data_IF_455985570571
#
_entry.id   IF_455985570571
#
_cell.length_a   1.000
_cell.length_b   1.000
_cell.length_c   1.000
_cell.angle_alpha   90.00
_cell.angle_beta   90.00
_cell.angle_gamma   90.00
#
_symmetry.space_group_name_H-M   'P 1'
#
loop_
_entity.id
_entity.type
_entity.pdbx_description
1 polymer ?
#
# COMPACT_ATOMS: atom_id res chain seq x y z
N UNK A 1 7.16 -18.75 11.85
CA UNK A 1 7.76 -17.61 12.32
C UNK A 1 7.50 -16.61 11.15
N UNK A 2 8.78 -16.00 10.48
CA UNK A 2 8.58 -14.94 9.21
C UNK A 2 7.21 -14.99 8.85
N UNK A 3 6.56 -16.06 8.06
CA UNK A 3 5.05 -15.78 7.33
C UNK A 3 4.14 -15.34 8.45
N UNK A 4 4.05 -16.26 9.39
CA UNK A 4 2.85 -15.57 10.55
C UNK A 4 3.24 -14.02 11.34
N UNK A 5 4.58 -13.69 11.24
CA UNK A 5 4.93 -12.37 11.77
C UNK A 5 4.09 -11.41 10.41
N UNK A 6 4.11 -11.80 8.97
CA UNK A 6 3.75 -11.01 7.61
C UNK A 6 2.89 -11.08 7.70
N UNK A 7 2.31 -12.33 8.40
CA UNK A 7 0.24 -12.08 8.25
C UNK A 7 -0.10 -10.67 9.49
N UNK A 8 0.59 -10.36 10.22
CA UNK A 8 -0.04 -9.06 11.05
C UNK A 8 0.34 -8.12 10.38
N UNK A 9 1.22 -7.74 9.67
CA UNK A 9 1.34 -6.49 9.05
C UNK A 9 1.00 -5.98 7.58
N UNK A 10 1.34 -7.01 6.64
CA UNK A 10 1.20 -6.80 5.43
C UNK A 10 0.46 -8.10 4.48
N UNK A 11 -0.49 -8.14 4.26
CA UNK A 11 -1.68 -9.44 3.57
C UNK A 11 -1.10 -9.95 2.03
N UNK A 12 -0.50 -9.25 1.29
CA UNK A 12 -0.10 -8.95 0.25
C UNK A 12 1.54 -9.92 -0.10
N UNK A 13 2.34 -9.38 1.14
CA UNK A 13 3.48 -10.00 0.76
C UNK A 13 3.46 -10.88 1.46
N UNK A 14 2.46 -11.55 2.47
CA UNK A 14 2.45 -13.12 3.20
C UNK A 14 1.78 -13.68 1.69
N UNK A 15 0.65 -13.54 1.03
CA UNK A 15 0.23 -14.08 -0.05
C UNK A 15 1.21 -14.59 -0.75
N UNK A 16 2.31 -13.74 -0.86
CA UNK A 16 3.08 -13.90 -2.26
C UNK A 16 3.91 -14.93 -1.55
N UNK A 17 4.81 -14.82 -0.54
CA UNK A 17 5.58 -15.56 0.30
C UNK A 17 5.10 -16.99 0.35
N UNK A 18 3.84 -16.92 1.09
CA UNK A 18 3.23 -18.26 0.90
C UNK A 18 3.59 -19.03 -0.07
N UNK A 19 2.74 -18.30 -1.19
CA UNK A 19 2.98 -19.02 -2.30
C UNK A 19 4.36 -19.27 -3.14
N UNK A 20 5.55 -18.41 -2.72
CA UNK A 20 6.96 -19.29 -3.21
C UNK A 20 7.14 -20.23 -2.06
N UNK A 21 6.64 -20.02 -1.08
CA UNK A 21 7.03 -21.36 0.11
C UNK A 21 7.01 -22.50 -0.83
N UNK A 22 5.03 -22.80 -1.07
CA UNK A 22 4.51 -23.68 -1.19
C UNK A 22 4.82 -24.25 -2.75
N UNK A 23 5.19 -23.31 -3.53
CA UNK A 23 6.37 -23.26 -4.61
C UNK A 23 7.26 -24.27 -4.41
N UNK A 24 8.27 -23.84 -3.54
CA UNK A 24 9.52 -24.70 -3.19
C UNK A 24 9.29 -26.08 -2.60
N UNK A 25 8.00 -26.08 -1.56
CA UNK A 25 7.59 -27.26 -0.98
C UNK A 25 7.60 -28.48 -2.48
N UNK A 26 6.33 -27.75 -3.27
CA UNK A 26 5.78 -29.06 -4.17
C UNK A 26 7.70 -29.15 -4.75
N UNK A 27 8.55 -28.58 -5.38
CA UNK A 27 9.17 -28.74 -6.04
C UNK A 27 10.48 -29.82 -5.25
N UNK A 28 10.33 -29.66 -3.59
CA UNK A 28 11.25 -30.18 -3.08
C UNK A 28 10.49 -31.70 -3.11
N UNK A 29 9.23 -31.95 -2.90
CA UNK A 29 8.52 -32.97 -3.13
C UNK A 29 8.70 -34.21 -4.12
N UNK A 30 8.68 -33.18 -5.36
CA UNK A 30 8.72 -33.78 -6.96
C UNK A 30 9.92 -34.36 -6.55
N UNK A 31 11.20 -33.72 -6.54
CA UNK A 31 12.31 -33.46 -6.53
C UNK A 31 13.08 -35.09 -5.52
N UNK A 32 12.61 -35.10 -4.33
CA UNK A 32 12.20 -36.19 -3.19
C UNK A 32 11.82 -37.41 -3.27
N UNK A 33 10.51 -37.37 -4.57
CA UNK A 33 10.00 -38.41 -5.06
C UNK A 33 10.37 -38.89 -6.06
N UNK A 34 10.97 -38.19 -6.96
CA UNK A 34 11.93 -39.02 -8.11
C UNK A 34 13.45 -39.18 -7.69
N UNK A 35 14.05 -38.45 -6.60
CA UNK A 35 15.26 -39.23 -6.24
C UNK A 35 15.59 -40.88 -5.44
N UNK A 36 13.83 -41.09 -4.76
CA UNK A 36 14.17 -42.10 -3.92
C UNK A 36 13.19 -43.38 -4.79
N UNK A 37 12.43 -43.16 -6.03
CA UNK A 37 11.42 -43.63 -6.94
C UNK A 37 10.70 -44.00 -6.09
N UNK A 38 9.95 -43.00 -5.23
CA UNK A 38 8.54 -43.82 -4.00
C UNK A 38 7.93 -42.37 -3.90
N UNK A 39 6.74 -42.05 -4.08
CA UNK A 39 5.70 -40.58 -3.85
C UNK A 39 5.58 -40.51 -2.09
N UNK A 40 5.96 -41.56 -1.17
CA UNK A 40 6.30 -41.58 0.10
C UNK A 40 7.31 -40.47 0.68
N UNK A 41 8.12 -40.39 -0.71
CA UNK A 41 9.71 -39.34 -0.27
C UNK A 41 9.17 -37.85 -0.23
N UNK A 42 7.67 -37.56 -0.46
CA UNK A 42 7.23 -36.40 -1.32
C UNK A 42 6.66 -35.54 0.41
N UNK A 43 6.07 -36.86 1.28
CA UNK A 43 5.78 -36.79 2.71
C UNK A 43 6.48 -35.54 3.36
N UNK A 44 7.75 -35.89 3.43
CA UNK A 44 8.74 -34.80 4.29
C UNK A 44 8.70 -33.26 3.77
N UNK A 45 8.84 -33.18 2.46
CA UNK A 45 8.36 -31.72 2.42
C UNK A 45 7.07 -30.75 2.40
N UNK A 46 5.97 -31.79 2.34
CA UNK A 46 4.71 -31.46 2.44
C UNK A 46 4.53 -31.45 3.72
N UNK A 47 4.88 -32.52 4.81
CA UNK A 47 5.08 -31.64 6.11
C UNK A 47 5.12 -30.64 6.91
N UNK A 48 6.26 -30.86 6.76
CA UNK A 48 7.30 -29.31 6.86
C UNK A 48 6.25 -28.12 6.64
N UNK A 49 5.57 -28.30 5.18
CA UNK A 49 4.97 -27.23 4.58
C UNK A 49 3.57 -26.83 5.92
N UNK A 50 3.13 -28.05 5.96
CA UNK A 50 1.65 -28.05 6.70
C UNK A 50 2.09 -27.54 8.22
N UNK A 51 2.89 -27.88 9.06
CA UNK A 51 3.42 -26.94 9.98
C UNK A 51 4.14 -25.84 10.24
N UNK A 52 4.38 -25.00 8.83
CA UNK A 52 4.64 -24.03 8.36
C UNK A 52 3.31 -23.26 8.05
N UNK A 53 2.25 -23.42 7.65
CA UNK A 53 1.06 -23.03 7.67
C UNK A 53 0.10 -23.53 8.62
N UNK A 54 0.21 -24.16 9.61
CA UNK A 54 -0.25 -24.21 11.31
C UNK A 54 0.58 -23.27 12.16
N UNK A 55 1.89 -22.84 12.58
CA UNK A 55 2.46 -21.97 12.85
C UNK A 55 2.04 -20.70 12.38
N UNK A 56 2.18 -20.59 11.30
CA UNK A 56 2.13 -19.42 10.76
C UNK A 56 0.22 -18.64 10.86
N UNK A 57 -0.67 -19.60 10.80
CA UNK A 57 -2.37 -19.16 10.70
C UNK A 57 -2.31 -19.15 12.85
N UNK A 58 -1.56 -19.97 13.84
CA UNK A 58 -1.71 -19.58 14.77
C UNK A 58 -1.21 -18.05 15.48
N UNK A 59 0.20 -17.62 14.61
CA UNK A 59 0.42 -16.33 14.87
C UNK A 59 -0.05 -15.61 14.20
N UNK A 60 -1.04 -15.76 13.05
CA UNK A 60 -1.98 -14.69 12.00
C UNK A 60 -3.53 -14.06 13.42
N UNK A 61 -3.63 -15.48 13.82
CA UNK A 61 -5.27 -15.56 15.08
C UNK A 61 -4.77 -14.53 15.61
N UNK A 62 -4.05 -14.16 16.52
CA UNK A 62 -3.51 -12.97 17.43
C UNK A 62 -4.41 -11.70 17.16
N UNK A 63 -3.77 -11.63 15.59
CA UNK A 63 -4.52 -10.31 15.16
C UNK A 63 -6.07 -9.92 14.46
N UNK A 64 -6.41 -11.34 13.30
CA UNK A 64 -7.40 -11.66 12.59
C UNK A 64 -8.31 -11.98 13.17
N UNK A 65 -8.21 -12.92 14.32
CA UNK A 65 -9.28 -13.23 15.00
C UNK A 65 -10.53 -12.38 15.54
N UNK A 66 -10.39 -11.34 16.11
CA UNK A 66 -11.42 -10.59 16.29
C UNK A 66 -12.07 -9.85 15.18
N UNK A 67 -11.09 -10.13 13.90
CA UNK A 67 -11.80 -9.60 12.75
C UNK A 67 -12.60 -10.32 12.17
N UNK A 68 -12.03 -11.71 11.89
CA UNK A 68 -12.87 -13.10 11.25
C UNK A 68 -14.14 -13.04 12.02
N UNK A 69 -13.95 -13.40 13.31
CA UNK A 69 -15.53 -13.21 14.54
C UNK A 69 -16.32 -12.49 14.16
N UNK A 70 -16.39 -10.85 13.52
CA UNK A 70 -17.15 -9.86 13.12
C UNK A 70 -17.34 -10.04 11.73
N UNK A 71 -16.36 -10.50 10.79
CA UNK A 71 -16.95 -10.65 9.38
C UNK A 71 -18.06 -11.98 9.27
N UNK A 72 -17.84 -13.04 9.95
CA UNK A 72 -18.92 -14.19 10.75
C UNK A 72 -20.23 -13.65 10.75
N UNK A 73 -20.43 -12.16 11.31
CA UNK A 73 -21.83 -11.84 11.56
C UNK A 73 -22.23 -11.26 10.84
N UNK A 74 -21.71 -10.92 9.62
CA UNK A 74 -22.30 -10.46 8.38
C UNK A 74 -21.95 -8.90 8.54
N UNK A 75 -20.96 -8.29 9.15
CA UNK A 75 -20.61 -6.97 9.25
C UNK A 75 -19.81 -6.12 8.70
N UNK A 76 -19.36 -7.10 7.25
CA UNK A 76 -18.60 -6.51 6.31
C UNK A 76 -18.77 -5.67 5.27
N UNK A 77 -18.12 -5.10 4.43
CA UNK A 77 -18.41 -4.69 3.88
C UNK A 77 -18.20 -5.41 2.07
N UNK A 78 -19.03 -5.07 1.73
CA UNK A 78 -19.44 -5.65 -0.02
C UNK A 78 -17.82 -5.38 -0.70
N UNK A 79 -17.07 -6.37 -0.32
CA UNK A 79 -15.68 -6.93 -1.43
C UNK A 79 -14.50 -6.19 -1.08
N UNK A 80 -13.24 -6.56 -1.79
CA UNK A 80 -12.12 -6.29 -1.47
C UNK A 80 -11.53 -5.23 -2.01
N UNK A 81 -11.75 -4.02 -2.02
CA UNK A 81 -11.45 -2.90 -3.04
C UNK A 81 -10.23 -2.51 -3.31
N UNK A 82 -8.99 -3.08 -2.40
CA UNK A 82 -7.85 -2.94 -2.24
C UNK A 82 -7.33 -3.54 -3.79
N UNK A 83 -8.02 -4.98 -3.88
CA UNK A 83 -7.40 -5.75 -4.98
C UNK A 83 -7.94 -4.82 -6.36
N UNK A 84 -8.95 -3.93 -6.15
CA UNK A 84 -9.29 -3.27 -7.59
C UNK A 84 -8.82 -2.10 -7.88
N UNK A 85 -7.05 -2.58 -8.06
CA UNK A 85 -6.07 -1.59 -8.59
C UNK A 85 -5.49 -2.34 -9.56
N UNK A 86 -5.05 -1.64 -10.66
CA UNK A 86 -4.18 -1.93 -12.17
C UNK A 86 -3.64 -1.06 -12.68
N UNK A 87 -2.44 0.09 -12.28
CA UNK A 87 -1.72 0.49 -13.15
C UNK A 87 -0.96 0.12 -14.00
N UNK A 88 -0.88 0.76 -14.96
CA UNK A 88 -0.11 0.51 -16.39
C UNK A 88 1.47 -0.59 -15.55
N UNK A 89 2.50 -0.03 -14.66
CA UNK A 89 2.94 -1.20 -14.99
C UNK A 89 2.25 -2.66 -14.38
N UNK A 90 1.14 -2.95 -13.77
CA UNK A 90 0.06 -3.98 -13.50
C UNK A 90 0.12 -4.79 -15.12
N UNK A 91 -0.03 -4.34 -15.78
CA UNK A 91 -0.35 -4.50 -17.26
C UNK A 91 0.95 -5.49 -17.91
N UNK A 92 1.94 -5.33 -17.52
CA UNK A 92 2.96 -5.76 -18.33
C UNK A 92 3.95 -6.21 -17.46
N UNK A 93 4.28 -7.54 -17.93
CA UNK A 93 5.58 -8.17 -17.24
C UNK A 93 6.92 -7.61 -16.99
N UNK A 94 7.33 -7.03 -15.81
CA UNK A 94 8.50 -6.58 -15.87
C UNK A 94 9.97 -6.97 -15.94
N UNK A 95 10.60 -6.48 -16.67
CA UNK A 95 12.05 -6.96 -17.09
C UNK A 95 13.11 -5.85 -16.44
N UNK A 96 13.35 -5.72 -15.42
CA UNK A 96 14.53 -4.99 -14.78
C UNK A 96 15.46 -5.09 -15.74
N UNK A 97 15.97 -6.07 -16.32
CA UNK A 97 17.68 -6.55 -16.60
C UNK A 97 17.51 -6.01 -18.44
N UNK A 98 16.58 -5.52 -18.73
CA UNK A 98 16.09 -5.01 -19.81
C UNK A 98 16.09 -3.94 -19.92
N UNK A 99 16.45 -2.77 -18.79
CA UNK A 99 16.85 -1.61 -18.34
C UNK A 99 18.43 -1.10 -18.54
N UNK A 100 18.45 -0.15 -19.15
CA UNK A 100 19.71 0.14 -19.41
C UNK A 100 20.24 0.59 -18.48
N UNK A 101 20.53 0.60 -17.26
CA UNK A 101 20.78 1.24 -15.88
C UNK A 101 22.00 0.44 -14.98
N UNK A 102 22.35 1.10 -14.29
CA UNK A 102 23.10 0.35 -13.18
C UNK A 102 22.80 -0.75 -12.79
N UNK A 103 21.57 -0.71 -11.99
CA UNK A 103 20.60 -1.68 -11.58
C UNK A 103 19.70 -2.86 -12.50
N UNK A 104 19.66 -2.49 -13.69
CA UNK A 104 19.51 -3.27 -15.01
C UNK A 104 20.71 -4.18 -15.22
N UNK A 105 21.74 -3.75 -15.44
CA UNK A 105 23.54 -4.64 -15.27
C UNK A 105 23.25 -5.80 -14.64
N UNK A 106 23.15 -4.82 -13.08
CA UNK A 106 23.45 -5.74 -11.82
C UNK A 106 22.22 -6.89 -12.18
N UNK A 107 20.80 -6.30 -12.69
CA UNK A 107 19.77 -7.83 -12.84
C UNK A 107 19.82 -8.51 -13.78
N UNK A 108 20.70 -8.14 -14.81
CA UNK A 108 21.19 -9.05 -16.25
C UNK A 108 22.11 -10.23 -15.54
N UNK A 109 23.13 -9.46 -15.08
CA UNK A 109 24.21 -10.41 -14.30
C UNK A 109 23.80 -11.29 -13.76
N UNK A 110 22.47 -10.74 -13.09
CA UNK A 110 21.87 -12.02 -12.19
C UNK A 110 21.01 -13.05 -12.54
N UNK A 111 20.25 -12.26 -13.93
CA UNK A 111 19.68 -13.58 -15.01
C UNK A 111 20.11 -14.53 -15.46
N UNK A 112 21.91 -13.89 -15.58
CA UNK A 112 22.59 -14.74 -16.21
C UNK A 112 23.01 -16.00 -15.60
N UNK A 113 23.35 -15.52 -14.23
CA UNK A 113 23.77 -16.26 -13.26
C UNK A 113 23.25 -17.26 -12.70
N UNK A 114 21.73 -17.31 -12.82
CA UNK A 114 20.98 -17.80 -12.38
C UNK A 114 20.80 -18.86 -13.52
N UNK A 115 20.81 -19.08 -14.74
CA UNK A 115 20.41 -19.94 -15.70
C UNK A 115 21.57 -20.16 -15.79
N UNK A 116 22.77 -20.17 -15.47
CA UNK A 116 23.89 -21.09 -16.07
C UNK A 116 24.08 -21.82 -14.47
N UNK A 117 23.57 -21.56 -13.04
CA UNK A 117 23.81 -21.75 -12.02
C UNK A 117 22.55 -22.75 -11.49
N UNK A 118 21.37 -22.58 -11.98
CA UNK A 118 20.58 -23.78 -11.44
C UNK A 118 20.24 -24.28 -11.20
N UNK A 119 20.85 -25.30 -12.13
CA UNK A 119 21.13 -26.89 -11.70
C UNK A 119 22.08 -27.15 -10.67
N UNK A 120 23.11 -26.56 -10.82
CA UNK A 120 24.33 -26.79 -9.78
C UNK A 120 24.24 -26.10 -7.97
N UNK A 121 23.52 -25.10 -8.53
CA UNK A 121 24.02 -24.23 -7.20
C UNK A 121 22.73 -24.10 -6.15
N UNK A 122 22.65 -24.24 -5.10
CA UNK A 122 21.59 -24.66 -4.07
C UNK A 122 20.91 -23.19 -4.24
N UNK A 123 22.07 -22.23 -4.13
CA UNK A 123 21.51 -20.74 -3.70
C UNK A 123 20.86 -20.23 -5.42
N UNK A 124 21.33 -20.59 -6.41
CA UNK A 124 20.53 -19.97 -7.37
C UNK A 124 19.16 -20.87 -7.28
N UNK A 125 19.07 -21.73 -7.00
CA UNK A 125 17.65 -22.70 -7.44
C UNK A 125 16.98 -22.06 -5.98
N UNK A 126 17.46 -21.75 -5.25
CA UNK A 126 16.39 -20.96 -4.20
C UNK A 126 15.87 -19.47 -4.47
N UNK A 127 17.03 -19.07 -5.20
CA UNK A 127 16.61 -17.39 -5.76
C UNK A 127 15.70 -17.54 -6.89
N UNK A 128 16.32 -18.44 -7.84
CA UNK A 128 15.69 -18.45 -9.21
C UNK A 128 13.87 -19.22 -8.89
N UNK A 129 13.90 -19.98 -8.24
CA UNK A 129 11.94 -20.41 -7.45
C UNK A 129 11.94 -19.03 -7.15
N UNK A 130 12.16 -18.00 -6.47
CA UNK A 130 11.80 -16.72 -6.18
C UNK A 130 11.15 -15.84 -7.38
N UNK A 131 12.28 -15.81 -8.30
CA UNK A 131 12.03 -15.31 -9.59
C UNK A 131 10.98 -15.72 -10.29
N UNK A 132 10.82 -17.09 -10.49
CA UNK A 132 9.99 -17.81 -11.02
C UNK A 132 8.56 -17.37 -10.09
N UNK A 133 8.33 -17.37 -8.91
CA UNK A 133 7.20 -17.41 -7.87
C UNK A 133 6.79 -15.78 -8.75
N UNK A 134 7.66 -14.60 -8.76
CA UNK A 134 7.10 -13.37 -8.97
C UNK A 134 6.85 -13.26 -10.44
N UNK A 135 6.72 -14.41 -11.38
CA UNK A 135 6.78 -13.63 -12.64
C UNK A 135 5.20 -15.04 -13.07
N UNK A 136 5.31 -15.98 -12.01
CA UNK A 136 3.94 -16.53 -12.18
C UNK A 136 2.65 -15.99 -11.34
N UNK A 137 2.92 -15.06 -9.92
CA UNK A 137 1.86 -14.71 -9.22
C UNK A 137 2.08 -13.39 -10.26
N UNK A 138 2.62 -12.36 -11.23
CA UNK A 138 2.46 -11.53 -12.18
C UNK A 138 1.59 -12.15 -13.11
N UNK A 139 1.64 -13.12 -13.67
CA UNK A 139 0.89 -13.98 -14.49
C UNK A 139 -0.90 -13.94 -13.85
N UNK A 140 -0.39 -14.87 -12.59
CA UNK A 140 -1.85 -15.28 -12.12
C UNK A 140 -3.23 -13.57 -11.91
N UNK A 141 -1.61 -12.83 -11.14
CA UNK A 141 -2.58 -11.55 -11.24
C UNK A 141 -3.30 -10.74 -11.91
N UNK A 142 -2.85 -10.88 -13.89
CA UNK A 142 -2.75 -10.57 -14.71
C UNK A 142 -4.55 -11.39 -15.68
N UNK A 143 -4.34 -12.77 -14.72
CA UNK A 143 -5.29 -13.41 -15.35
C UNK A 143 -6.64 -13.13 -14.30
N UNK A 144 -6.17 -12.98 -13.26
CA UNK A 144 -7.16 -12.90 -12.15
C UNK A 144 -8.47 -11.05 -12.33
N UNK A 145 -7.88 -10.56 -13.57
CA UNK A 145 -8.41 -9.36 -13.81
C UNK A 145 -10.15 -9.54 -14.56
N UNK A 146 -9.74 -10.80 -15.60
CA UNK A 146 -10.91 -11.61 -16.11
C UNK A 146 -12.18 -11.72 -14.41
N UNK A 147 -11.62 -11.84 -13.78
CA UNK A 147 -12.93 -12.06 -12.40
C UNK A 147 -12.74 -10.67 -11.96
N UNK A 148 -12.80 -9.36 -12.30
CA UNK A 148 -12.82 -8.15 -11.86
C UNK A 148 -12.10 -7.72 -10.99
N UNK A 149 -10.98 -8.34 -10.36
CA UNK A 149 -9.79 -7.83 -9.45
C UNK A 149 -8.82 -8.42 -9.81
N UNK A 150 -7.57 -8.04 -8.93
CA UNK A 150 -6.01 -8.45 -9.14
C UNK A 150 -5.30 -8.84 -8.10
N UNK A 151 -4.22 -9.61 -8.12
CA UNK A 151 -3.29 -9.77 -7.29
C UNK A 151 -2.20 -8.69 -6.43
N UNK A 152 -2.32 -7.39 -7.14
CA UNK A 152 -1.35 -6.50 -7.32
C UNK A 152 -0.23 -6.84 -7.41
N UNK A 153 0.15 -7.74 -8.39
CA UNK A 153 1.16 -8.06 -9.11
C UNK A 153 2.03 -7.11 -9.25
N UNK A 154 2.18 -5.93 -9.73
CA UNK A 154 3.20 -4.76 -9.93
C UNK A 154 3.87 -4.74 -8.19
N UNK A 155 2.86 -4.63 -7.84
CA UNK A 155 4.20 -4.86 -5.90
C UNK A 155 5.47 -5.56 -5.88
N UNK A 156 5.26 -6.48 -6.92
CA UNK A 156 6.40 -7.49 -6.57
C UNK A 156 7.47 -6.86 -7.44
N UNK A 157 7.66 -5.93 -8.22
CA UNK A 157 8.82 -5.48 -8.85
C UNK A 157 9.95 -5.20 -7.83
N UNK A 158 10.08 -4.42 -6.99
CA UNK A 158 11.47 -4.04 -6.05
C UNK A 158 11.58 -5.74 -5.34
N UNK A 159 10.65 -6.35 -5.53
CA UNK A 159 10.88 -7.94 -4.74
C UNK A 159 11.75 -9.03 -6.28
N UNK A 160 11.23 -8.56 -7.33
CA UNK A 160 12.04 -9.00 -8.68
C UNK A 160 13.43 -8.68 -8.52
N UNK A 161 13.78 -7.34 -8.34
CA UNK A 161 14.72 -6.54 -8.84
C UNK A 161 15.68 -6.96 -7.26
N UNK A 162 15.20 -6.87 -6.37
CA UNK A 162 16.09 -7.85 -5.09
C UNK A 162 16.97 -8.65 -5.01
N UNK A 163 16.34 -9.72 -5.40
CA UNK A 163 16.49 -11.25 -6.38
C UNK A 163 17.21 -10.82 -7.18
N UNK A 164 17.37 -10.50 -8.59
CA UNK A 164 18.02 -10.29 -9.33
C UNK A 164 19.02 -10.03 -8.94
N UNK A 165 19.14 -8.52 -8.23
CA UNK A 165 20.33 -7.85 -7.72
C UNK A 165 21.33 -8.75 -6.82
N UNK A 166 20.85 -9.92 -6.11
CA UNK A 166 21.09 -10.51 -4.88
C UNK A 166 21.74 -11.73 -5.64
N UNK A 167 21.11 -12.14 -6.86
CA UNK A 167 21.72 -13.20 -7.66
C UNK A 167 22.76 -12.54 -9.04
N UNK A 168 22.67 -11.18 -8.97
CA UNK A 168 23.80 -10.61 -9.88
C UNK A 168 25.32 -10.00 -9.37
N UNK A 169 24.70 -9.89 -7.77
CA UNK A 169 26.16 -9.89 -7.01
C UNK A 169 27.03 -11.58 -6.64
N UNK A 170 26.22 -12.27 -6.80
CA UNK A 170 26.83 -13.59 -6.61
C UNK A 170 27.76 -13.86 -8.35
N UNK A 171 26.56 -13.86 -9.33
CA UNK A 171 27.09 -13.46 -10.40
C UNK A 171 28.70 -12.66 -10.71
N UNK A 172 28.53 -11.39 -10.41
CA UNK A 172 29.82 -10.50 -9.83
C UNK A 172 31.12 -11.22 -9.79
N UNK A 173 31.00 -11.89 -8.36
CA UNK A 173 32.01 -12.09 -7.70
C UNK A 173 32.36 -14.07 -8.06
N UNK A 174 31.89 -14.65 -8.82
CA UNK A 174 32.05 -16.00 -9.45
C UNK A 174 32.52 -15.71 -11.41
N UNK A 175 32.02 -14.38 -11.70
CA UNK A 175 32.69 -14.36 -13.28
C UNK A 175 34.10 -13.64 -12.97
N UNK A 176 33.97 -12.56 -11.93
CA UNK A 176 35.41 -11.79 -11.52
C UNK A 176 36.24 -13.03 -11.15
N UNK A 177 35.94 -14.13 -10.36
CA UNK A 177 37.17 -15.23 -10.16
C UNK A 177 37.06 -15.91 -10.64
N UNK A 178 36.48 -16.00 -12.05
CA UNK A 178 36.89 -17.13 -13.19
C UNK A 178 37.79 -16.34 -14.25
N UNK A 179 37.47 -14.92 -14.61
CA UNK A 179 38.03 -14.05 -15.15
C UNK A 179 39.88 -14.19 -14.68
N UNK A 180 40.04 -13.86 -13.27
CA UNK A 180 41.25 -13.90 -12.50
C UNK A 180 42.27 -15.39 -12.81
N UNK A 181 41.42 -16.28 -12.58
CA UNK A 181 42.13 -17.43 -13.05
C UNK A 181 41.99 -17.57 -14.50
N UNK A 182 40.95 -17.15 -15.40
CA UNK A 182 41.99 -17.35 -16.94
C UNK A 182 42.88 -16.79 -17.29
N UNK A 183 42.85 -15.56 -16.42
CA UNK A 183 44.39 -14.69 -16.88
C UNK A 183 45.79 -15.22 -15.77
N UNK A 184 45.69 -16.48 -15.41
CA UNK A 184 46.51 -17.03 -13.97
C UNK A 184 46.73 -16.14 -12.79
N UNK A 185 45.60 -15.70 -12.35
CA UNK A 185 45.91 -14.80 -11.28
C UNK A 185 46.47 -13.64 -11.47
N UNK A 186 46.62 -12.91 -12.75
CA UNK A 186 47.56 -11.80 -13.18
C UNK A 186 46.92 -10.60 -11.77
N UNK A 187 47.90 -10.05 -11.29
CA UNK A 187 47.47 -9.26 -10.33
C UNK A 187 46.35 -7.81 -10.37
N UNK A 188 46.70 -7.35 -11.77
CA UNK A 188 46.61 -6.21 -12.68
C UNK A 188 45.09 -6.53 -12.61
N UNK A 189 44.98 -7.70 -12.96
CA UNK A 189 43.23 -7.92 -14.04
C UNK A 189 42.46 -8.28 -12.63
N UNK A 190 42.62 -8.63 -11.65
CA UNK A 190 42.21 -8.40 -10.07
C UNK A 190 42.17 -7.36 -9.59
N UNK A 191 43.17 -6.30 -9.46
CA UNK A 191 43.06 -4.78 -9.34
C UNK A 191 41.82 -4.47 -10.00
N UNK A 192 41.64 -4.46 -11.53
CA UNK A 192 40.62 -3.93 -12.22
C UNK A 192 38.93 -4.24 -12.15
N UNK A 193 39.10 -5.58 -11.46
CA UNK A 193 37.98 -5.91 -11.01
C UNK A 193 37.50 -5.84 -9.78
N UNK A 194 38.18 -5.35 -8.91
CA UNK A 194 38.06 -4.90 -7.86
C UNK A 194 37.72 -3.36 -7.94
N UNK A 195 38.81 -2.50 -8.57
CA UNK A 195 38.31 -1.12 -8.85
C UNK A 195 36.78 -1.13 -9.45
N UNK A 196 36.39 -1.87 -10.19
CA UNK A 196 34.96 -1.86 -11.12
C UNK A 196 33.89 -2.13 -9.96
N UNK A 197 34.36 -3.18 -9.61
CA UNK A 197 33.14 -3.14 -8.22
C UNK A 197 32.99 -2.04 -7.34
N UNK A 198 34.23 -1.59 -6.71
CA UNK A 198 34.15 -0.20 -6.17
C UNK A 198 33.65 0.78 -6.72
N UNK A 199 33.72 1.32 -8.01
CA UNK A 199 32.97 2.28 -8.84
C UNK A 199 31.97 2.32 -8.89
N UNK A 200 31.65 0.63 -9.19
CA UNK A 200 29.77 0.42 -9.56
C UNK A 200 29.05 0.64 -7.50
N UNK A 201 29.72 0.67 -6.69
CA UNK A 201 29.01 0.77 -5.34
C UNK A 201 28.69 2.11 -5.20
N UNK A 202 30.14 2.34 -5.47
CA UNK A 202 29.88 4.39 -4.97
C UNK A 202 28.96 4.63 -5.85
N UNK A 203 28.80 4.69 -7.30
CA UNK A 203 28.37 4.65 -8.80
C UNK A 203 26.60 4.91 -8.02
N UNK A 204 26.15 3.55 -7.52
CA UNK A 204 25.33 3.07 -7.09
C UNK A 204 24.50 3.96 -5.93
N UNK A 205 25.60 4.55 -4.73
CA UNK A 205 25.03 4.95 -3.86
C UNK A 205 25.13 6.69 -4.08
N UNK A 206 25.81 7.05 -4.94
CA UNK A 206 25.98 8.40 -5.76
C UNK A 206 24.66 8.70 -6.40
N UNK A 207 24.06 7.93 -6.66
CA UNK A 207 22.67 7.79 -7.67
C UNK A 207 21.64 7.87 -6.84
N UNK A 208 21.48 7.28 -5.66
CA UNK A 208 19.97 7.37 -4.53
C UNK A 208 19.97 8.63 -4.86
N UNK A 209 20.57 9.70 -4.31
CA UNK A 209 19.77 11.10 -4.22
C UNK A 209 19.27 11.77 -5.35
N UNK A 210 19.24 11.64 -6.40
CA UNK A 210 18.48 11.89 -7.85
C UNK A 210 17.54 10.87 -7.60
N UNK A 211 17.65 9.10 -7.65
CA UNK A 211 16.34 8.46 -7.50
C UNK A 211 14.82 8.96 -7.08
N UNK A 212 15.55 9.49 -5.73
CA UNK A 212 14.82 9.72 -4.48
C UNK A 212 14.53 11.53 -5.00
N UNK A 213 14.75 12.45 -6.29
CA UNK A 213 14.64 13.83 -6.09
C UNK A 213 13.31 14.03 -6.43
N UNK A 214 12.47 13.37 -6.75
CA UNK A 214 11.10 13.61 -6.84
C UNK A 214 10.34 13.47 -5.61
N UNK A 215 10.78 12.91 -4.88
CA UNK A 215 9.87 12.51 -3.39
C UNK A 215 11.10 13.36 -2.41
N UNK A 216 12.15 13.69 -2.45
CA UNK A 216 12.70 14.44 -1.78
C UNK A 216 11.90 16.21 -1.88
N UNK A 217 11.73 16.17 -3.58
CA UNK A 217 10.92 17.34 -4.18
C UNK A 217 10.04 17.90 -3.03
N UNK A 218 8.39 16.74 -2.89
CA UNK A 218 7.72 16.68 -2.37
C UNK A 218 7.73 16.85 -0.89
N UNK A 219 8.97 16.39 -0.50
CA UNK A 219 8.93 16.12 1.44
C UNK A 219 9.26 17.81 1.70
N UNK A 220 9.89 18.57 0.47
CA UNK A 220 10.38 20.09 0.71
C UNK A 220 9.27 21.02 0.65
N UNK A 221 8.35 20.61 -1.03
CA UNK A 221 6.93 21.69 -0.99
C UNK A 221 6.20 21.49 -0.39
N UNK A 222 5.99 20.35 0.31
CA UNK A 222 4.46 19.96 0.72
C UNK A 222 4.64 20.60 2.23
N UNK A 223 3.30 21.68 2.48
CA UNK A 223 2.73 21.74 3.87
C UNK A 223 2.91 21.04 5.51
N UNK A 224 3.72 21.11 6.35
CA UNK A 224 3.57 20.02 7.23
C UNK A 224 3.12 20.43 8.00
N UNK A 225 2.41 19.97 9.73
CA UNK A 225 1.52 19.73 10.55
C UNK A 225 1.60 20.97 11.07
N UNK A 226 2.94 21.96 11.17
CA UNK A 226 2.97 23.21 11.68
C UNK A 226 2.42 24.29 10.49
N UNK A 227 2.16 23.78 9.73
CA UNK A 227 2.03 25.33 8.26
C UNK A 227 2.84 25.35 7.72
N UNK A 228 4.23 25.28 7.58
CA UNK A 228 5.34 25.36 7.13
C UNK A 228 5.51 24.61 6.00
N UNK A 229 6.55 25.06 5.16
CA UNK A 229 7.35 24.41 4.25
C UNK A 229 8.81 24.03 4.07
N UNK A 230 9.41 23.32 3.83
CA UNK A 230 10.69 23.00 4.05
C UNK A 230 11.68 23.68 3.08
N UNK A 231 10.86 24.19 1.62
CA UNK A 231 11.27 24.79 0.76
C UNK A 231 10.81 26.68 0.70
N UNK A 232 10.45 27.04 2.02
CA UNK A 232 10.17 28.54 2.84
C UNK A 232 9.46 29.30 1.62
N UNK A 233 8.63 28.74 0.70
CA UNK A 233 7.55 29.26 -0.20
C UNK A 233 6.27 29.55 0.75
N UNK A 234 5.36 30.08 0.26
CA UNK A 234 3.75 30.18 1.29
C UNK A 234 3.39 28.84 1.32
N UNK A 235 2.92 28.33 2.51
CA UNK A 235 2.27 27.16 2.68
C UNK A 235 0.90 27.00 1.88
N UNK A 236 0.73 26.28 2.06
CA UNK A 236 -0.48 25.19 1.40
C UNK A 236 -2.16 26.09 2.45
N UNK A 237 -2.53 25.16 1.77
CA UNK A 237 -4.43 25.43 2.96
C UNK A 237 -3.54 24.65 4.25
N UNK A 238 -3.16 23.65 4.38
CA UNK A 238 -2.77 22.84 5.54
C UNK A 238 -2.19 23.74 6.72
N UNK A 239 -1.75 24.97 6.44
CA UNK A 239 -1.43 26.07 7.35
C UNK A 239 -2.55 26.46 8.38
N UNK A 240 -3.71 25.91 7.88
CA UNK A 240 -5.14 26.65 8.12
C UNK A 240 -5.60 25.50 9.97
N UNK A 241 -4.61 24.19 9.29
CA UNK A 241 -5.27 22.80 10.06
C UNK A 241 -5.22 23.25 11.97
N UNK A 242 -4.38 23.48 12.47
CA UNK A 242 -3.85 23.87 13.70
C UNK A 242 -5.14 25.23 13.99
N UNK A 243 -5.54 26.27 13.34
CA UNK A 243 -6.54 27.01 13.09
C UNK A 243 -7.70 25.97 13.50
N UNK A 244 -8.27 25.12 12.87
CA UNK A 244 -9.31 24.48 12.84
C UNK A 244 -9.33 23.16 13.63
N UNK A 245 -8.31 22.86 14.33
CA UNK A 245 -7.93 21.65 15.56
C UNK A 245 -8.95 22.55 16.44
N UNK A 246 -8.15 23.83 17.03
CA UNK A 246 -8.63 24.82 17.60
C UNK A 246 -10.05 24.93 17.66
N UNK A 247 -10.59 25.26 16.89
CA UNK A 247 -12.05 25.55 16.41
C UNK A 247 -12.62 24.55 17.23
N UNK A 248 -12.72 23.73 16.53
CA UNK A 248 -13.08 22.25 17.02
C UNK A 248 -13.29 22.17 18.24
N UNK A 249 -11.85 22.12 19.15
CA UNK A 249 -11.71 22.45 20.22
C UNK A 249 -12.52 22.79 21.56
N UNK A 250 -12.79 24.12 21.11
CA UNK A 250 -13.09 25.50 21.58
C UNK A 250 -14.65 24.97 21.57
N UNK A 251 -15.05 24.91 20.62
CA UNK A 251 -16.77 24.58 20.40
C UNK A 251 -17.26 23.35 20.86
N UNK A 252 -16.78 21.98 20.79
CA UNK A 252 -17.10 20.79 21.34
C UNK A 252 -16.83 20.67 22.50
N UNK A 253 -15.53 21.20 23.36
CA UNK A 253 -14.65 21.02 24.64
C UNK A 253 -14.77 19.40 25.00
N UNK A 254 -14.61 19.43 23.61
CA UNK A 254 -13.77 17.61 23.54
C UNK A 254 -12.86 17.40 23.67
N UNK A 255 -11.85 15.78 23.56
CA UNK A 255 -10.49 15.69 23.12
C UNK A 255 -11.03 15.35 21.35
N UNK A 256 -9.88 15.51 21.00
CA UNK A 256 -9.53 14.81 19.14
C UNK A 256 -10.06 13.62 18.63
N UNK A 257 -9.43 12.63 19.64
CA UNK A 257 -10.09 11.21 19.65
C UNK A 257 -11.07 11.04 19.92
N UNK A 258 -12.38 11.69 20.99
CA UNK A 258 -13.98 11.15 21.35
C UNK A 258 -14.41 11.81 20.14
N UNK A 259 -13.74 12.92 19.33
CA UNK A 259 -14.55 13.55 17.86
C UNK A 259 -14.64 12.85 16.57
N UNK A 260 -15.98 12.74 15.82
CA UNK A 260 -16.25 12.11 14.73
C UNK A 260 -16.02 13.50 13.79
N UNK A 261 -15.10 13.70 12.42
CA UNK A 261 -14.99 14.38 11.87
C UNK A 261 -15.73 14.00 10.29
N UNK A 262 -16.48 14.66 9.59
CA UNK A 262 -16.58 14.90 7.97
C UNK A 262 -16.17 15.76 7.59
N UNK A 263 -14.52 15.00 7.06
CA UNK A 263 -13.50 15.88 6.06
C UNK A 263 -13.18 15.07 4.82
N UNK A 264 -13.06 15.57 3.68
CA UNK A 264 -11.91 15.75 2.40
C UNK A 264 -10.66 15.70 2.78
N UNK A 265 -10.29 16.53 3.46
CA UNK A 265 -8.77 16.94 3.80
C UNK A 265 -8.81 15.93 4.34
N UNK A 266 -8.14 14.85 4.02
CA UNK A 266 -7.24 13.90 5.01
C UNK A 266 -6.23 13.73 5.61
N UNK A 267 -5.39 15.16 5.37
CA UNK A 267 -4.11 15.44 5.71
C UNK A 267 -4.03 16.15 6.96
N UNK A 268 -5.38 16.68 7.77
CA UNK A 268 -6.24 17.08 8.14
C UNK A 268 -5.76 16.09 9.63
N UNK A 269 -6.82 15.19 9.37
CA UNK A 269 -6.92 14.01 10.05
C UNK A 269 -5.29 12.64 10.48
N UNK A 270 -4.31 13.64 9.19
CA UNK A 270 -3.16 12.83 9.56
C UNK A 270 -2.54 13.53 10.69
N UNK A 271 -2.74 14.75 10.52
CA UNK A 271 -1.92 15.98 11.73
C UNK A 271 -2.52 15.64 13.19
N UNK A 272 -4.34 15.37 13.27
CA UNK A 272 -4.78 15.24 14.23
C UNK A 272 -5.46 14.12 14.12
N UNK A 273 -5.93 13.76 15.46
CA UNK A 273 -6.18 12.48 16.19
C UNK A 273 -7.88 11.97 15.49
N UNK A 274 -8.05 12.99 14.89
CA UNK A 274 -10.13 12.76 14.45
C UNK A 274 -10.22 11.26 14.20
N UNK A 275 -11.58 10.77 14.84
CA UNK A 275 -11.91 9.66 13.96
C UNK A 275 -12.26 10.29 12.39
N UNK A 276 -12.33 10.26 11.23
CA UNK A 276 -12.45 10.29 10.08
C UNK A 276 -14.15 9.34 9.72
N UNK A 277 -14.95 10.28 9.59
CA UNK A 277 -16.15 9.44 8.95
C UNK A 277 -15.99 8.66 8.09
N UNK A 278 -15.20 9.38 6.71
CA UNK A 278 -15.21 8.84 5.49
C UNK A 278 -13.31 8.54 5.66
N UNK A 279 -12.59 7.73 4.59
CA UNK A 279 -11.99 7.52 4.36
C UNK A 279 -11.32 8.03 2.93
N UNK A 280 -10.14 8.37 2.51
CA UNK A 280 -9.86 9.09 1.18
C UNK A 280 -9.77 8.50 0.10
N UNK A 281 -10.21 6.89 -0.02
CA UNK A 281 -10.27 6.29 -1.24
C UNK A 281 -11.06 4.72 -0.28
N UNK A 282 -11.95 3.93 -1.47
CA UNK A 282 -11.68 2.47 -1.07
C UNK A 282 -10.98 1.65 -0.75
N UNK A 283 -10.05 1.72 -1.55
CA UNK A 283 -8.60 0.90 -1.56
C UNK A 283 -8.08 1.12 -0.08
N UNK A 284 -7.99 1.72 0.36
CA UNK A 284 -6.85 2.43 1.89
C UNK A 284 -8.40 2.27 3.16
N UNK A 285 -9.56 2.23 2.88
CA UNK A 285 -10.41 1.83 3.67
C UNK A 285 -10.44 0.53 4.74
N UNK A 286 -11.05 0.33 6.06
CA UNK A 286 -10.97 -0.69 6.56
C UNK A 286 -12.07 -1.27 6.02
N UNK A 287 -12.24 -2.78 5.83
CA UNK A 287 -12.84 -4.05 5.21
C UNK A 287 -14.31 -3.06 6.12
N UNK A 288 -14.27 -3.08 7.34
CA UNK A 288 -15.37 -2.74 8.34
C UNK A 288 -16.05 -1.33 8.64
N UNK A 289 -15.41 -0.60 7.52
CA UNK A 289 -15.82 0.72 7.38
C UNK A 289 -16.92 1.04 6.38
N UNK A 290 -17.38 0.06 5.56
CA UNK A 290 -18.72 0.39 4.59
C UNK A 290 -18.62 1.71 3.95
N UNK A 291 -17.46 1.76 3.28
CA UNK A 291 -17.17 3.29 2.01
C UNK A 291 -18.02 3.17 1.55
N UNK A 292 -18.74 2.66 0.91
CA UNK A 292 -19.40 3.10 -0.28
C UNK A 292 -21.00 3.40 0.24
N UNK A 293 -21.60 2.56 1.14
CA UNK A 293 -22.69 3.63 2.09
C UNK A 293 -22.45 4.22 2.74
N UNK A 294 -21.40 4.78 3.74
CA UNK A 294 -20.91 5.90 3.72
C UNK A 294 -20.50 7.27 2.78
N UNK A 295 -20.19 6.58 1.99
CA UNK A 295 -20.34 8.16 0.61
C UNK A 295 -21.85 7.93 0.16
N UNK A 296 -22.12 7.10 0.06
CA UNK A 296 -23.73 7.17 -0.53
C UNK A 296 -24.59 8.03 0.56
N UNK A 297 -24.13 7.77 2.15
CA UNK A 297 -25.42 8.69 2.95
C UNK A 297 -24.62 9.83 3.01
N UNK A 298 -23.72 10.54 2.58
CA UNK A 298 -23.04 11.56 2.42
C UNK A 298 -23.63 12.44 1.16
N UNK A 299 -23.72 11.65 0.28
CA UNK A 299 -24.07 12.05 -0.51
C UNK A 299 -26.14 12.36 -0.32
N UNK A 300 -26.87 11.65 0.32
CA UNK A 300 -28.28 11.65 0.87
C UNK A 300 -28.31 13.19 1.41
N UNK A 301 -27.01 13.39 2.42
CA UNK A 301 -27.22 14.11 2.76
C UNK A 301 -27.10 15.86 2.82
N UNK A 302 -26.30 15.75 1.31
CA UNK A 302 -26.57 16.61 0.73
C UNK A 302 -27.52 16.99 -0.09
N UNK A 303 -28.71 16.58 -0.04
CA UNK A 303 -29.78 16.74 -1.26
C UNK A 303 -30.68 16.96 -0.05
N UNK A 304 -30.68 17.19 1.34
CA UNK A 304 -32.01 17.56 2.07
C UNK A 304 -32.00 19.40 2.03
N UNK A 305 -33.38 19.41 2.59
CA UNK A 305 -33.29 20.76 2.23
C UNK A 305 -33.72 21.63 3.55
N UNK A 306 -33.87 20.91 4.42
CA UNK A 306 -34.07 21.79 6.29
C UNK A 306 -33.30 21.46 6.94
N UNK A 307 -32.48 21.97 8.16
CA UNK A 307 -31.92 21.91 9.29
C UNK A 307 -32.55 20.32 10.04
N UNK A 308 -33.53 20.27 9.93
CA UNK A 308 -34.46 19.56 10.96
C UNK A 308 -34.32 17.73 9.95
N UNK A 309 -34.28 18.08 8.74
CA UNK A 309 -33.96 16.93 7.73
C UNK A 309 -32.15 16.23 8.19
N UNK A 310 -31.97 17.15 8.13
CA UNK A 310 -30.15 17.01 8.30
C UNK A 310 -30.01 16.44 9.52
N UNK A 311 -29.69 16.97 10.90
CA UNK A 311 -30.19 16.60 11.84
C UNK A 311 -31.01 15.18 12.29
N UNK A 312 -32.53 14.58 11.58
CA UNK A 312 -32.79 14.03 11.86
C UNK A 312 -31.94 12.61 10.75
N UNK A 313 -31.84 12.33 10.33
CA UNK A 313 -30.94 11.87 9.08
C UNK A 313 -29.37 12.16 10.00
N UNK A 314 -28.79 12.65 10.57
CA UNK A 314 -27.70 12.44 11.08
C UNK A 314 -28.06 11.72 12.19
N UNK A 315 -28.93 11.23 13.08
CA UNK A 315 -29.58 10.80 14.40
C UNK A 315 -29.78 9.54 13.83
N UNK A 316 -30.47 9.45 12.78
CA UNK A 316 -30.57 8.10 12.22
C UNK A 316 -29.77 7.07 11.42
N UNK A 317 -28.60 7.94 11.91
CA UNK A 317 -26.82 6.83 11.14
C UNK A 317 -27.24 6.16 11.19
N UNK A 318 -26.46 4.80 10.74
CA UNK A 318 -26.18 3.48 11.37
C UNK A 318 -24.80 3.35 11.97
N UNK A 319 -23.77 4.46 11.83
CA UNK A 319 -22.72 4.51 12.57
C UNK A 319 -22.70 5.99 13.11
N UNK A 320 -21.79 6.24 13.87
CA UNK A 320 -21.62 7.50 14.68
C UNK A 320 -21.50 8.41 14.01
N UNK A 321 -22.51 9.60 13.78
CA UNK A 321 -22.73 10.75 13.13
C UNK A 321 -21.73 11.67 12.89
N UNK A 322 -21.30 12.69 12.22
CA UNK A 322 -19.67 13.56 12.79
C UNK A 322 -20.54 14.62 13.53
N UNK A 323 -19.86 15.25 14.74
CA UNK A 323 -19.96 15.88 15.69
C UNK A 323 -19.40 17.37 14.54
N UNK A 324 -18.43 16.97 14.26
CA UNK A 324 -18.02 18.28 13.22
C UNK A 324 -17.83 17.76 11.54
N UNK A 325 -18.26 18.89 10.94
CA UNK A 325 -17.55 19.29 9.57
C UNK A 325 -16.82 19.57 9.51
N UNK A 326 -15.22 19.47 8.42
CA UNK A 326 -14.82 20.39 8.05
C UNK A 326 -15.16 20.15 6.54
N UNK A 327 -15.09 21.59 5.26
CA UNK A 327 -15.48 21.34 4.39
C UNK A 327 -14.23 22.75 3.55
N UNK A 328 -14.87 22.63 2.36
CA UNK A 328 -14.03 23.83 1.62
C UNK A 328 -15.39 24.82 1.11
N UNK A 329 -15.34 25.82 1.10
CA UNK A 329 -15.80 26.68 0.28
C UNK A 329 -15.76 26.23 -1.13
N UNK A 330 -17.15 26.50 -1.52
CA UNK A 330 -17.62 26.54 -3.26
C UNK A 330 -18.11 27.63 -3.24
N UNK A 331 -19.08 27.86 -4.84
CA UNK A 331 -19.52 29.22 -5.63
C UNK A 331 -20.76 28.72 -4.40
N UNK A 332 -21.60 27.69 -5.20
CA UNK A 332 -22.76 27.01 -4.41
C UNK A 332 -23.00 26.71 -3.24
N UNK A 333 -21.93 26.46 -2.15
CA UNK A 333 -22.39 25.69 -0.54
C UNK A 333 -20.74 25.32 -0.39
N UNK A 334 -20.95 24.16 0.57
CA UNK A 334 -19.68 23.76 1.47
C UNK A 334 -19.46 22.23 0.72
N UNK A 335 -18.92 22.25 0.54
CA UNK A 335 -18.14 21.18 -0.35
C UNK A 335 -16.84 20.00 -0.02
N UNK A 336 -17.08 19.00 -0.39
CA UNK A 336 -16.29 17.72 -0.04
C UNK A 336 -15.86 17.13 -1.06
N UNK A 337 -14.83 16.70 -1.20
CA UNK A 337 -14.19 16.21 -2.66
C UNK A 337 -14.23 14.32 -2.48
N UNK A 338 -14.85 13.53 -2.49
CA UNK A 338 -14.94 12.42 -2.14
C UNK A 338 -14.79 11.84 -3.41
N UNK A 339 -14.57 10.30 -3.12
CA UNK A 339 -13.71 9.37 -3.93
C UNK A 339 -14.86 8.05 -4.34
N UNK A 340 -14.94 7.57 -5.36
CA UNK A 340 -15.48 6.12 -6.00
C UNK A 340 -14.65 5.11 -6.54
N UNK A 341 -14.47 3.72 -6.18
CA UNK A 341 -13.98 2.59 -7.37
C UNK A 341 -14.32 2.72 -8.42
N UNK A 342 -13.99 2.79 -9.77
CA UNK A 342 -14.31 2.63 -10.81
C UNK A 342 -12.93 1.39 -12.22
N UNK A 343 -12.68 0.73 -10.92
CA UNK A 343 -11.77 -0.37 -11.47
C UNK A 343 -12.54 -0.65 -12.89
N UNK A 344 -12.11 -1.16 -13.95
CA UNK A 344 -10.72 -1.57 -14.21
C UNK A 344 -10.06 -0.39 -14.66
N UNK A 345 -10.90 1.18 -15.21
CA UNK A 345 -10.36 2.56 -15.62
C UNK A 345 -9.02 2.90 -14.73
N UNK A 346 -8.14 3.62 -16.07
CA UNK A 346 -7.03 4.15 -15.20
C UNK A 346 -6.99 5.77 -15.52
N UNK A 347 -7.56 6.58 -14.36
CA UNK A 347 -7.00 6.32 -13.30
C UNK A 347 -8.32 5.39 -12.89
N UNK A 348 -7.97 4.62 -11.68
CA UNK A 348 -8.98 3.52 -10.87
C UNK A 348 -9.97 4.31 -9.78
N UNK A 349 -9.52 4.95 -9.65
CA UNK A 349 -10.09 6.30 -8.44
C UNK A 349 -10.72 7.51 -9.37
N UNK A 350 -12.55 7.80 -9.46
CA UNK A 350 -12.70 8.90 -9.54
C UNK A 350 -13.00 10.04 -8.92
N UNK A 351 -12.85 10.82 -8.58
CA UNK A 351 -13.05 12.19 -7.68
C UNK A 351 -14.28 12.69 -8.30
N UNK A 352 -15.08 13.25 -6.91
CA UNK A 352 -16.19 13.92 -7.38
C UNK A 352 -16.47 14.84 -6.22
N UNK A 353 -17.25 16.06 -6.11
CA UNK A 353 -17.25 16.61 -5.50
C UNK A 353 -18.56 16.65 -4.93
N UNK A 354 -19.49 16.76 -3.65
CA UNK A 354 -20.61 16.98 -3.20
C UNK A 354 -20.74 18.36 -2.03
N UNK A 355 -21.70 18.81 -3.23
CA UNK A 355 -21.80 19.99 -2.14
C UNK A 355 -22.95 20.26 -1.44
N UNK A 356 -22.72 20.75 0.15
CA UNK A 356 -23.95 21.09 0.32
C UNK A 356 -24.72 22.44 0.64
N UNK A 357 -25.66 22.70 0.30
CA UNK A 357 -26.33 23.86 1.11
C UNK A 357 -26.08 24.39 2.15
N UNK A 358 -25.90 26.13 1.90
CA UNK A 358 -25.67 26.67 3.68
C UNK A 358 -26.50 26.51 4.28
N UNK A 359 -27.74 26.65 3.79
CA UNK A 359 -28.91 26.66 5.10
C UNK A 359 -29.26 25.47 5.30
N UNK A 360 -29.12 24.39 5.19
CA UNK A 360 -28.71 23.24 5.94
C UNK A 360 -28.24 23.40 7.42
N UNK A 361 -27.59 24.48 7.34
CA UNK A 361 -26.71 24.67 8.83
C UNK A 361 -26.83 25.62 9.19
N UNK A 362 -28.08 26.61 8.76
CA UNK A 362 -28.38 27.98 9.53
C UNK A 362 -29.48 27.69 10.35
N UNK A 363 -29.06 26.96 11.29
CA UNK A 363 -30.03 26.72 12.67
C UNK A 363 -29.03 26.90 13.98
N UNK A 364 -29.62 27.36 15.10
CA UNK A 364 -28.72 27.58 16.11
C UNK A 364 -28.17 26.14 16.87
N UNK A 365 -28.73 24.52 16.24
CA UNK A 365 -28.07 23.47 16.91
C UNK A 365 -26.86 23.47 16.21
N UNK A 366 -26.48 24.06 15.29
CA UNK A 366 -25.28 24.51 14.59
C UNK A 366 -24.22 25.55 14.51
N UNK A 367 -22.87 25.73 14.72
CA UNK A 367 -22.20 26.72 14.27
C UNK A 367 -21.04 26.64 13.35
N UNK A 368 -21.37 27.63 12.58
CA UNK A 368 -20.52 27.72 11.09
C UNK A 368 -19.44 28.78 11.82
N UNK A 369 -18.02 28.25 11.09
CA UNK A 369 -16.65 28.86 11.04
C UNK A 369 -16.23 28.79 10.09
N UNK A 370 -15.97 29.84 9.80
CA UNK A 370 -14.98 30.06 8.53
C UNK A 370 -13.56 30.60 8.53
N UNK A 371 -12.54 29.66 8.39
CA UNK A 371 -10.96 29.55 8.42
C UNK A 371 -10.60 29.76 6.98
N UNK A 372 -10.02 30.18 6.73
CA UNK A 372 -9.04 30.50 5.61
C UNK A 372 -10.02 29.95 4.03
N UNK A 373 -9.43 28.93 3.62
CA UNK A 373 -10.19 28.02 2.68
C UNK A 373 -11.32 26.85 3.00
N UNK A 374 -11.74 27.15 4.52
CA UNK A 374 -12.19 26.25 5.09
C UNK A 374 -13.81 27.03 5.93
N UNK A 375 -14.75 25.86 5.70
CA UNK A 375 -15.66 26.05 7.02
C UNK A 375 -16.25 24.46 8.23
N UNK A 376 -15.42 25.02 9.44
CA UNK A 376 -15.82 24.45 10.11
C UNK A 376 -17.43 24.51 10.77
N UNK A 377 -18.24 23.38 10.56
CA UNK A 377 -19.35 23.19 11.23
C UNK A 377 -19.36 22.40 12.20
N UNK A 378 -19.81 23.01 13.58
CA UNK A 378 -19.84 21.81 14.96
C UNK A 378 -21.74 21.71 14.93
N UNK A 379 -21.80 20.63 15.63
CA UNK A 379 -22.82 20.53 15.95
C UNK A 379 -22.89 20.54 17.71
N UNK A 380 -23.98 21.39 17.96
CA UNK A 380 -24.31 21.42 19.75
C UNK A 380 -24.85 19.89 19.88
N UNK A 381 -24.24 19.15 21.17
CA UNK A 381 -24.88 18.40 21.74
C UNK A 381 -26.48 19.00 22.03
N UNK A 382 -27.58 18.52 21.64
CA UNK A 382 -29.23 18.83 22.02
C UNK A 382 -28.98 19.08 23.71
N UNK A 383 -29.41 20.21 23.73
CA UNK A 383 -30.21 20.62 25.13
C UNK A 383 -30.67 19.47 25.73
#
# INVERSE_FOLDING_TARGET
LFLGFAATVYTLYLGFAAFAVTLMAVVAAVLAARAQNTWKAALGPLVRLAAIAVISGLVALTVWAPYLLKALSGATAESGTAMHYLPDSGAVLPFPMLSFTLVGGLCLLGTVWLISRFLFSRRARALGIGVIAVYLWALLSMTFTVAGSTLLGFRLEPVLIGLLAAAGVFGFFEFAGWIVLATSENPRVKAVLVALGVIGAIAFAQNIPQVLAPDIAVAYSDTDGNGERGDKRPPGAEANYADIDRIIREQLGREPHDTVVLTADIGFLSFYPYFGFQGLTSHYANPLADFRARAALIEQWSELKTPDELIAALDASPWRSPDAFVFRQGADGYTLRLAEDVYPNDPNVRRYTVTFPKELFDDPRFTVTEQGPFVVVTRSDAI
#
